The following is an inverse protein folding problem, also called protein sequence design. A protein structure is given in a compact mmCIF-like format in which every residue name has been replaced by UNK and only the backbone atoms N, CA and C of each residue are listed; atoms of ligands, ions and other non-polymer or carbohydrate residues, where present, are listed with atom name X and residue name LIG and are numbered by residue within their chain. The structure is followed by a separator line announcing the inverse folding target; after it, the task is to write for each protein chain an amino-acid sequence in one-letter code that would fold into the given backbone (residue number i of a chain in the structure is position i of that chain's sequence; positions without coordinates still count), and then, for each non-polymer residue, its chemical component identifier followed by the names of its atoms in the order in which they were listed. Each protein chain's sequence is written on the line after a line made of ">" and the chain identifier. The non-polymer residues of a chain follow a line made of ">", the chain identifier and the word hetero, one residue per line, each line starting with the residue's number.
data_IF_545687853040
#
_entry.id   IF_545687853040
#
_cell.length_a   1.000
_cell.length_b   1.000
_cell.length_c   1.000
_cell.angle_alpha   90.00
_cell.angle_beta   90.00
_cell.angle_gamma   90.00
#
_symmetry.space_group_name_H-M   'P 1'
#
loop_
_entity.id
_entity.type
_entity.pdbx_description
1 polymer ?
#
# COMPACT_ATOMS: atom_id res chain seq x y z
N UNK A 1 -27.18 -53.69 28.63
CA UNK A 1 -26.80 -53.06 29.78
C UNK A 1 -26.41 -51.26 29.48
N UNK A 2 -27.40 -50.70 30.90
CA UNK A 2 -27.23 -49.24 30.45
C UNK A 2 -28.50 -48.83 31.61
N UNK A 3 -28.04 -48.54 32.60
CA UNK A 3 -29.13 -48.37 33.98
C UNK A 3 -29.81 -47.19 33.62
N UNK A 4 -30.62 -47.06 33.31
CA UNK A 4 -31.75 -46.22 32.84
C UNK A 4 -32.97 -46.59 33.08
N UNK A 5 -33.69 -45.74 33.92
CA UNK A 5 -35.23 -46.41 33.66
C UNK A 5 -36.17 -45.59 32.44
N UNK A 6 -35.62 -46.83 31.54
CA UNK A 6 -36.71 -46.53 30.32
C UNK A 6 -37.17 -47.46 29.97
N UNK A 7 -38.67 -47.55 30.58
CA UNK A 7 -39.52 -49.22 30.08
C UNK A 7 -39.69 -49.31 28.55
N UNK A 8 -39.70 -48.31 27.83
CA UNK A 8 -40.07 -48.33 26.27
C UNK A 8 -39.20 -47.80 25.67
N UNK A 9 -38.36 -47.50 24.75
CA UNK A 9 -37.96 -46.48 23.40
C UNK A 9 -39.17 -47.20 22.26
N UNK A 10 -39.48 -46.26 21.46
CA UNK A 10 -40.28 -46.68 20.00
C UNK A 10 -39.54 -45.73 19.09
N UNK A 11 -39.36 -46.02 17.76
CA UNK A 11 -38.78 -45.76 16.47
C UNK A 11 -40.11 -45.48 15.64
N UNK A 12 -40.01 -44.70 15.15
CA UNK A 12 -41.41 -44.25 14.18
C UNK A 12 -40.17 -44.19 12.87
N UNK A 13 -40.44 -45.15 11.74
CA UNK A 13 -39.99 -44.73 10.50
C UNK A 13 -41.08 -44.19 9.29
N UNK A 14 -41.72 -43.48 8.60
CA UNK A 14 -42.05 -42.87 7.86
C UNK A 14 -41.97 -43.34 6.70
N UNK A 15 -43.18 -43.81 5.79
CA UNK A 15 -43.09 -44.85 4.62
C UNK A 15 -42.58 -43.43 3.52
N UNK A 16 -41.76 -44.20 2.57
CA UNK A 16 -41.54 -43.53 1.57
C UNK A 16 -40.02 -42.16 1.57
N UNK A 17 -39.28 -42.54 2.88
CA UNK A 17 -38.46 -41.99 3.61
C UNK A 17 -38.33 -40.55 4.22
N UNK A 18 -39.26 -41.00 4.49
CA UNK A 18 -40.23 -39.44 5.18
C UNK A 18 -39.74 -39.01 6.67
N UNK A 19 -38.59 -39.63 6.72
CA UNK A 19 -38.18 -39.21 7.95
C UNK A 19 -37.71 -40.23 9.03
N UNK A 20 -36.93 -40.60 9.66
CA UNK A 20 -37.02 -41.82 11.25
C UNK A 20 -36.60 -40.96 12.33
N UNK A 21 -37.71 -41.47 13.20
CA UNK A 21 -37.64 -40.35 14.38
C UNK A 21 -37.75 -41.25 15.95
N UNK A 22 -37.19 -40.96 17.02
CA UNK A 22 -37.42 -41.60 18.11
C UNK A 22 -37.97 -41.35 18.82
N UNK A 23 -38.67 -41.78 20.18
CA UNK A 23 -38.71 -41.08 21.58
C UNK A 23 -38.96 -42.01 22.54
N UNK A 24 -38.01 -42.10 23.77
CA UNK A 24 -38.16 -42.66 25.02
C UNK A 24 -38.83 -42.19 25.87
N UNK A 25 -39.78 -43.68 26.53
CA UNK A 25 -40.35 -43.47 27.71
C UNK A 25 -39.47 -43.69 29.11
N UNK A 26 -39.69 -42.88 29.93
CA UNK A 26 -39.46 -43.21 31.06
C UNK A 26 -39.97 -43.52 32.28
N UNK A 27 -39.52 -44.33 33.13
CA UNK A 27 -39.70 -45.22 34.14
C UNK A 27 -40.99 -44.76 35.04
N UNK A 28 -42.30 -45.53 35.59
CA UNK A 28 -43.23 -44.66 36.18
C UNK A 28 -44.09 -43.77 35.55
N UNK A 29 -43.29 -42.90 34.69
CA UNK A 29 -43.85 -41.10 33.80
C UNK A 29 -44.20 -41.60 32.48
N UNK A 30 -43.81 -42.36 31.79
CA UNK A 30 -44.17 -42.90 30.09
C UNK A 30 -43.75 -41.77 29.35
N UNK A 31 -44.26 -41.52 27.86
CA UNK A 31 -43.33 -40.55 27.16
C UNK A 31 -43.52 -39.13 27.45
N UNK A 32 -42.23 -38.36 27.86
CA UNK A 32 -42.13 -37.21 28.60
C UNK A 32 -41.87 -36.09 26.97
N UNK A 33 -41.63 -36.47 25.92
CA UNK A 33 -41.07 -36.03 24.72
C UNK A 33 -42.19 -36.43 23.40
N UNK A 34 -42.48 -35.34 22.85
CA UNK A 34 -42.54 -35.94 21.42
C UNK A 34 -41.62 -36.51 20.37
N UNK A 35 -41.71 -37.01 19.32
CA UNK A 35 -40.76 -37.72 18.08
C UNK A 35 -39.91 -36.71 17.94
N UNK A 36 -38.56 -37.12 17.54
CA UNK A 36 -37.33 -36.64 17.23
C UNK A 36 -36.49 -37.09 15.99
N UNK A 37 -36.54 -36.16 15.16
CA UNK A 37 -36.06 -36.60 13.54
C UNK A 37 -34.76 -37.65 14.00
N UNK A 38 -34.15 -37.80 13.26
CA UNK A 38 -32.69 -38.22 12.52
C UNK A 38 -32.69 -37.69 11.66
N UNK A 39 -31.68 -36.39 10.89
CA UNK A 39 -31.53 -36.12 9.88
C UNK A 39 -30.35 -37.64 9.53
N UNK A 40 -30.81 -36.92 8.21
CA UNK A 40 -29.54 -38.18 7.31
C UNK A 40 -29.01 -37.77 6.01
N UNK A 41 -28.40 -38.30 4.98
CA UNK A 41 -27.61 -37.82 4.11
C UNK A 41 -28.80 -37.19 2.76
N UNK A 42 -30.42 -38.09 3.09
CA UNK A 42 -31.73 -37.87 1.85
C UNK A 42 -32.38 -37.13 2.56
N UNK A 43 -32.09 -36.56 3.92
CA UNK A 43 -33.07 -35.68 4.52
C UNK A 43 -31.80 -35.07 5.51
N UNK A 44 -31.10 -33.67 5.03
CA UNK A 44 -30.23 -32.68 5.68
C UNK A 44 -31.15 -31.76 6.67
N UNK A 45 -30.64 -31.14 7.27
CA UNK A 45 -30.74 -30.38 8.01
C UNK A 45 -30.54 -29.18 6.51
N UNK A 46 -31.66 -28.32 7.05
CA UNK A 46 -31.59 -26.59 5.85
C UNK A 46 -30.88 -25.86 7.29
N UNK A 47 -30.79 -24.62 6.00
CA UNK A 47 -29.78 -23.65 6.63
C UNK A 47 -30.16 -22.95 7.85
N UNK A 48 -31.87 -22.84 7.81
CA UNK A 48 -32.65 -22.44 8.83
C UNK A 48 -32.54 -23.34 10.18
N UNK A 49 -32.83 -24.53 9.92
CA UNK A 49 -32.56 -25.33 11.23
C UNK A 49 -30.86 -25.11 11.65
N UNK A 50 -30.26 -24.66 11.42
CA UNK A 50 -28.93 -24.42 12.07
C UNK A 50 -28.55 -22.61 11.66
N UNK A 51 -29.17 -22.09 11.71
CA UNK A 51 -28.93 -20.61 12.08
C UNK A 51 -27.69 -19.96 11.12
N UNK A 52 -27.91 -20.46 10.00
CA UNK A 52 -26.96 -19.73 8.72
C UNK A 52 -27.10 -19.48 7.81
N UNK A 53 -26.52 -18.63 6.80
CA UNK A 53 -26.82 -17.99 5.53
C UNK A 53 -26.57 -19.19 4.66
N UNK A 54 -28.39 -19.36 4.48
CA UNK A 54 -28.20 -20.39 3.07
C UNK A 54 -27.23 -20.54 1.73
N UNK A 55 -26.96 -21.53 1.09
CA UNK A 55 -26.13 -21.12 -0.56
C UNK A 55 -27.17 -20.42 -1.66
N UNK A 56 -28.39 -20.78 -1.11
CA UNK A 56 -29.05 -19.58 -1.71
C UNK A 56 -29.21 -18.24 -1.24
N UNK A 57 -28.38 -17.97 -0.03
CA UNK A 57 -28.37 -16.27 0.45
C UNK A 57 -29.20 -16.48 1.16
N UNK A 58 -28.86 -15.03 2.71
CA UNK A 58 -30.05 -15.04 3.61
C UNK A 58 -29.59 -13.64 4.21
N UNK A 59 -29.96 -13.43 5.24
CA UNK A 59 -29.64 -11.63 5.75
C UNK A 59 -29.27 -11.86 7.13
N UNK A 60 -28.01 -10.83 7.46
CA UNK A 60 -27.18 -10.59 8.39
C UNK A 60 -27.84 -9.10 9.34
N UNK A 61 -28.70 -9.31 10.56
CA UNK A 61 -28.48 -8.53 11.12
C UNK A 61 -27.72 -7.50 12.02
N UNK A 62 -26.44 -7.72 11.68
CA UNK A 62 -25.63 -6.73 12.33
C UNK A 62 -24.43 -6.77 11.39
N UNK A 63 -22.92 -5.98 12.03
CA UNK A 63 -22.37 -5.07 10.95
C UNK A 63 -21.67 -6.24 9.85
N UNK A 64 -21.69 -6.01 8.67
CA UNK A 64 -20.57 -6.90 7.61
C UNK A 64 -19.55 -5.54 7.19
N UNK A 65 -18.63 -5.91 7.94
CA UNK A 65 -17.49 -5.12 7.64
C UNK A 65 -16.96 -5.66 6.49
N UNK A 66 -16.88 -5.19 5.16
CA UNK A 66 -16.27 -5.23 4.38
C UNK A 66 -15.03 -4.31 4.04
N UNK A 67 -14.51 -4.05 5.27
CA UNK A 67 -13.63 -2.99 5.37
C UNK A 67 -14.43 -1.66 6.83
N UNK A 68 -15.09 -2.23 7.28
CA UNK A 68 -15.42 -1.54 8.66
C UNK A 68 -16.13 -2.53 8.99
N UNK A 69 -15.91 -3.54 9.79
CA UNK A 69 -17.36 -3.58 11.16
C UNK A 69 -17.09 -2.06 11.69
N UNK A 70 -19.01 -2.15 11.83
CA UNK A 70 -19.14 -0.68 12.08
C UNK A 70 -18.13 -0.30 13.41
N UNK A 71 -17.43 0.23 13.60
CA UNK A 71 -16.57 1.71 14.26
C UNK A 71 -17.58 2.94 13.68
N UNK A 72 -18.25 2.50 12.64
CA UNK A 72 -19.56 3.45 12.78
C UNK A 72 -20.73 3.02 13.39
N UNK A 73 -20.72 2.22 13.87
CA UNK A 73 -22.05 1.59 15.14
C UNK A 73 -23.15 0.29 14.22
N UNK A 74 -24.20 -0.42 14.88
CA UNK A 74 -24.63 -0.86 14.54
C UNK A 74 -23.99 -2.06 12.78
N UNK A 75 -25.34 -1.83 12.59
CA UNK A 75 -24.83 -2.83 10.81
C UNK A 75 -24.11 -2.17 9.71
N UNK A 76 -22.93 -2.20 9.50
CA UNK A 76 -21.87 -1.75 8.29
C UNK A 76 -21.22 -2.52 7.66
N UNK A 77 -21.12 -2.67 6.15
CA UNK A 77 -19.70 -2.19 5.61
C UNK A 77 -18.81 -1.34 5.18
N UNK A 78 -18.11 -0.72 5.50
CA UNK A 78 -17.33 0.40 5.27
C UNK A 78 -16.56 -0.70 4.09
N UNK A 79 -16.82 -0.09 2.83
CA UNK A 79 -15.64 0.31 1.50
C UNK A 79 -15.83 1.36 1.18
N UNK A 80 -16.10 2.42 2.06
CA UNK A 80 -16.04 3.80 1.93
C UNK A 80 -17.49 4.87 1.00
N UNK A 81 -17.56 4.23 0.01
CA UNK A 81 -18.42 4.93 -1.27
C UNK A 81 -19.14 3.99 -1.98
N UNK A 82 -19.34 4.50 -3.54
CA UNK A 82 -20.17 3.90 -4.71
C UNK A 82 -19.26 4.05 -5.29
N UNK A 83 -17.59 4.64 -5.88
CA UNK A 83 -16.91 4.77 -6.98
C UNK A 83 -15.68 4.89 -6.04
N UNK A 84 -15.33 4.49 -4.94
CA UNK A 84 -14.11 4.19 -4.10
C UNK A 84 -14.40 2.82 -3.29
N UNK A 85 -13.30 1.69 -4.11
CA UNK A 85 -13.45 0.51 -3.69
C UNK A 85 -12.37 -0.13 -4.65
N UNK A 86 -12.64 -1.63 -4.77
CA UNK A 86 -11.97 -2.97 -5.45
C UNK A 86 -12.51 -3.26 -6.37
N UNK A 87 -11.84 -3.31 -7.60
CA UNK A 87 -12.65 -4.04 -8.71
C UNK A 87 -11.30 -5.36 -8.99
N UNK A 88 -12.04 -6.16 -9.31
CA UNK A 88 -11.05 -7.48 -10.09
C UNK A 88 -11.09 -7.36 -11.48
N UNK A 89 -10.30 -7.06 -12.05
CA UNK A 89 -10.48 -6.31 -13.80
C UNK A 89 -9.83 -7.50 -14.97
N UNK A 90 -9.77 -8.71 -14.30
CA UNK A 90 -9.21 -9.71 -15.06
C UNK A 90 -8.47 -11.15 -13.93
N UNK A 91 -7.82 -12.11 -14.08
CA UNK A 91 -6.77 -12.81 -13.40
C UNK A 91 -6.11 -12.06 -13.31
N UNK A 92 -5.66 -12.06 -11.93
CA UNK A 92 -4.66 -11.43 -11.03
C UNK A 92 -4.63 -9.48 -11.25
N UNK A 93 -5.39 -9.15 -11.52
CA UNK A 93 -6.06 -7.30 -11.95
C UNK A 93 -6.73 -7.12 -10.83
N UNK A 94 -6.06 -6.51 -9.26
CA UNK A 94 -7.08 -5.66 -8.45
C UNK A 94 -6.80 -4.00 -8.62
N UNK A 95 -7.70 -3.33 -8.62
CA UNK A 95 -7.75 -2.17 -8.83
C UNK A 95 -8.31 -1.65 -7.84
N UNK A 96 -8.14 -0.31 -7.59
CA UNK A 96 -8.02 0.91 -6.14
C UNK A 96 -9.03 2.04 -7.02
N UNK A 97 -10.52 1.99 -6.93
CA UNK A 97 -11.32 3.24 -7.14
C UNK A 97 -11.15 4.51 -6.22
N UNK A 98 -10.84 5.69 -6.44
CA UNK A 98 -11.66 6.77 -5.82
C UNK A 98 -12.32 8.00 -6.25
N UNK A 99 -13.70 8.01 -6.12
CA UNK A 99 -14.20 8.88 -7.16
C UNK A 99 -14.70 8.57 -8.40
N UNK A 100 -14.63 7.20 -9.12
CA UNK A 100 -14.66 6.00 -10.23
C UNK A 100 -13.35 6.56 -11.17
N UNK A 101 -12.47 7.42 -10.42
CA UNK A 101 -11.16 7.23 -11.46
C UNK A 101 -10.30 6.06 -10.70
N UNK A 102 -9.84 5.28 -11.53
CA UNK A 102 -8.78 3.94 -11.27
C UNK A 102 -7.70 4.57 -10.65
N UNK A 103 -7.12 4.53 -9.75
CA UNK A 103 -6.42 5.59 -8.61
C UNK A 103 -4.97 4.79 -8.17
N UNK A 104 -5.07 3.03 -8.13
CA UNK A 104 -3.84 2.36 -8.30
C UNK A 104 -4.69 0.86 -8.63
N UNK A 105 -3.60 0.32 -9.29
CA UNK A 105 -3.59 -1.13 -9.50
C UNK A 105 -2.60 -1.94 -8.99
N UNK A 106 -2.99 -3.59 -8.93
CA UNK A 106 -1.99 -4.26 -8.42
C UNK A 106 -2.13 -5.50 -9.47
N UNK A 107 -1.00 -5.85 -10.09
CA UNK A 107 -0.83 -6.52 -10.74
C UNK A 107 0.03 -7.72 -10.27
N UNK A 108 0.84 -8.72 -11.01
CA UNK A 108 1.71 -9.70 -10.60
C UNK A 108 3.11 -9.46 -10.48
N UNK A 109 3.26 -8.46 -11.72
CA UNK A 109 4.61 -7.89 -11.64
C UNK A 109 4.88 -6.05 -10.90
N UNK A 110 3.81 -5.34 -10.85
CA UNK A 110 3.96 -3.76 -10.23
C UNK A 110 2.72 -3.81 -9.47
N UNK A 111 2.96 -2.80 -8.85
CA UNK A 111 2.02 -1.82 -8.24
C UNK A 111 1.76 -0.71 -8.90
N UNK A 112 0.67 -0.28 -9.69
CA UNK A 112 0.90 1.26 -10.42
C UNK A 112 -0.18 1.90 -10.11
N UNK A 113 0.52 3.70 -9.49
CA UNK A 113 -0.18 4.31 -9.05
C UNK A 113 -1.02 5.17 -10.18
N UNK A 114 -2.09 5.73 -10.76
CA UNK A 114 -2.24 6.95 -11.73
C UNK A 114 -2.79 7.98 -11.22
N UNK A 115 -2.15 8.14 -10.17
CA UNK A 115 -2.48 9.63 -9.41
C UNK A 115 -1.13 9.85 -8.84
N UNK A 116 -0.63 10.64 -8.58
CA UNK A 116 0.43 11.62 -7.25
C UNK A 116 0.37 10.82 -6.02
N UNK A 117 1.36 10.13 -5.34
CA UNK A 117 1.74 9.94 -4.07
C UNK A 117 1.97 10.94 -3.20
N UNK A 118 1.49 11.19 -2.28
CA UNK A 118 1.50 12.09 -0.72
C UNK A 118 2.35 11.43 -0.06
N UNK A 119 3.64 11.48 0.61
CA UNK A 119 4.27 10.70 1.33
C UNK A 119 5.20 12.54 2.63
N UNK A 120 4.65 11.50 3.90
CA UNK A 120 5.27 12.35 5.17
C UNK A 120 6.35 12.51 4.92
N UNK A 121 7.05 10.97 4.71
CA UNK A 121 8.56 10.76 4.99
C UNK A 121 9.62 10.74 3.98
N UNK A 122 10.36 10.11 3.51
CA UNK A 122 11.60 9.64 2.86
C UNK A 122 11.25 8.62 1.97
N UNK A 123 11.27 8.79 0.50
CA UNK A 123 11.44 7.42 -0.35
C UNK A 123 12.86 7.07 -0.48
N UNK A 124 12.93 5.93 -0.45
CA UNK A 124 14.56 5.03 -0.74
C UNK A 124 14.14 4.29 -2.07
N UNK A 125 14.75 4.55 -3.05
CA UNK A 125 15.02 3.62 -4.27
C UNK A 125 15.85 2.59 -4.06
N UNK A 126 16.35 1.66 -4.76
CA UNK A 126 16.85 0.61 -4.32
C UNK A 126 18.11 1.21 -5.57
N UNK A 127 17.82 1.88 -6.76
CA UNK A 127 18.42 2.74 -7.68
C UNK A 127 18.05 4.40 -7.78
N UNK A 128 19.07 4.89 -7.84
CA UNK A 128 18.91 6.25 -7.61
C UNK A 128 19.52 7.50 -9.26
N UNK A 129 19.37 5.68 -10.23
CA UNK A 129 20.27 6.61 -11.81
C UNK A 129 18.70 7.48 -12.16
N UNK A 130 17.89 7.56 -12.28
CA UNK A 130 16.49 8.29 -12.83
C UNK A 130 16.90 9.79 -12.39
N UNK A 131 16.72 9.99 -10.99
CA UNK A 131 17.56 10.98 -9.80
C UNK A 131 18.28 12.03 -10.31
N UNK A 132 19.61 10.97 -10.19
CA UNK A 132 20.87 11.44 -10.12
C UNK A 132 21.58 11.85 -11.51
N UNK A 133 20.84 11.94 -12.84
CA UNK A 133 20.75 11.88 -14.30
C UNK A 133 19.96 13.33 -14.12
N UNK A 134 19.64 13.97 -13.31
CA UNK A 134 18.60 15.03 -13.22
C UNK A 134 19.48 16.42 -12.77
N UNK A 135 20.35 16.29 -11.62
CA UNK A 135 20.63 16.91 -11.00
C UNK A 135 22.08 17.35 -10.52
N UNK A 136 23.04 18.03 -11.20
CA UNK A 136 24.30 18.49 -10.42
C UNK A 136 24.87 18.43 -8.98
N UNK A 137 25.25 17.25 -8.82
CA UNK A 137 25.65 16.82 -7.27
C UNK A 137 27.04 17.50 -6.63
N UNK A 138 27.17 18.21 -7.13
CA UNK A 138 28.17 19.31 -6.78
C UNK A 138 28.66 20.24 -8.07
N UNK A 139 29.36 21.80 -7.03
CA UNK A 139 29.52 22.77 -8.00
C UNK A 139 31.16 23.09 -7.29
N UNK A 140 31.91 23.00 -7.92
CA UNK A 140 32.97 23.56 -7.14
C UNK A 140 34.10 24.03 -8.18
N UNK A 141 34.80 24.68 -7.91
CA UNK A 141 36.15 25.28 -7.99
C UNK A 141 37.54 24.38 -8.77
N UNK A 142 37.39 24.16 -10.06
CA UNK A 142 38.47 23.48 -10.06
C UNK A 142 39.99 24.60 -10.10
N UNK A 143 41.25 23.80 -10.74
CA UNK A 143 42.40 24.45 -10.19
C UNK A 143 42.76 25.57 -10.51
N UNK A 144 43.14 26.00 -9.69
CA UNK A 144 43.76 27.86 -10.13
C UNK A 144 44.61 27.26 -11.16
N UNK A 145 44.55 28.51 -11.89
CA UNK A 145 45.32 29.06 -13.16
C UNK A 145 45.36 30.14 -12.43
N UNK A 146 46.96 31.19 -13.69
CA UNK A 146 47.75 32.32 -13.14
C UNK A 146 47.75 32.87 -15.04
N UNK A 147 47.19 34.17 -14.85
CA UNK A 147 47.62 35.04 -16.23
C UNK A 147 48.48 36.13 -15.35
N UNK A 148 49.94 35.74 -16.10
CA UNK A 148 50.55 36.80 -15.89
C UNK A 148 50.85 37.92 -16.45
N UNK A 149 51.20 39.31 -16.21
CA UNK A 149 51.17 39.83 -16.76
C UNK A 149 52.83 40.80 -17.08
N UNK A 150 53.26 42.07 -17.35
CA UNK A 150 54.25 42.40 -17.28
C UNK A 150 54.00 44.27 -16.48
N UNK A 151 54.56 44.79 -16.25
CA UNK A 151 54.51 46.28 -15.45
C UNK A 151 54.87 47.24 -16.76
N UNK A 152 55.28 47.17 -17.63
CA UNK A 152 55.27 48.10 -18.77
C UNK A 152 54.60 48.40 -19.88
N UNK A 153 53.17 47.75 -20.00
CA UNK A 153 51.70 47.67 -20.73
C UNK A 153 50.75 47.70 -19.89
N UNK A 154 49.62 48.59 -20.68
CA UNK A 154 48.62 48.31 -20.05
C UNK A 154 48.19 46.78 -20.29
N UNK A 155 47.73 46.25 -19.81
CA UNK A 155 46.63 44.94 -19.67
C UNK A 155 45.46 44.60 -19.21
N UNK A 156 44.27 44.12 -20.21
CA UNK A 156 43.08 43.87 -20.23
C UNK A 156 43.02 42.10 -19.90
N UNK A 157 42.25 41.90 -18.88
CA UNK A 157 42.03 40.77 -18.72
C UNK A 157 40.54 40.24 -18.15
N UNK A 158 39.95 39.34 -19.05
CA UNK A 158 38.52 38.77 -18.82
C UNK A 158 38.82 37.47 -18.39
N UNK A 159 38.31 36.94 -17.78
CA UNK A 159 37.91 35.60 -17.15
C UNK A 159 37.33 34.58 -18.27
N UNK A 160 38.09 33.81 -18.84
CA UNK A 160 37.47 32.89 -19.75
C UNK A 160 36.00 32.48 -19.62
N UNK A 161 35.22 31.74 -20.59
CA UNK A 161 34.09 31.24 -19.99
C UNK A 161 33.90 30.37 -19.01
N UNK A 162 32.94 30.53 -18.32
CA UNK A 162 33.15 29.31 -16.99
C UNK A 162 34.14 29.64 -15.67
N UNK A 163 34.99 30.58 -15.99
CA UNK A 163 35.63 30.71 -15.05
C UNK A 163 35.73 32.26 -14.35
N UNK A 164 35.88 32.28 -13.13
CA UNK A 164 36.35 33.14 -11.87
C UNK A 164 37.66 34.01 -11.65
N UNK A 165 37.95 34.99 -11.58
CA UNK A 165 38.54 35.04 -10.43
C UNK A 165 38.83 35.13 -8.98
N UNK A 166 39.98 34.81 -8.66
CA UNK A 166 39.91 34.01 -7.53
C UNK A 166 41.38 34.73 -6.76
N UNK A 167 42.18 35.59 -7.45
CA UNK A 167 42.66 36.40 -6.70
C UNK A 167 43.78 37.58 -7.22
N UNK A 168 44.48 38.50 -7.38
CA UNK A 168 45.69 39.03 -7.94
C UNK A 168 46.68 39.24 -6.92
N UNK A 169 47.77 38.99 -7.66
CA UNK A 169 49.05 38.91 -7.48
C UNK A 169 49.29 40.28 -7.46
N UNK A 170 49.92 40.71 -6.43
CA UNK A 170 50.23 42.46 -5.92
C UNK A 170 51.66 42.10 -6.17
N UNK A 171 52.57 42.79 -6.63
CA UNK A 171 54.40 42.58 -6.47
C UNK A 171 54.46 44.05 -6.17
N UNK A 172 55.16 44.64 -5.41
CA UNK A 172 56.58 45.85 -5.33
C UNK A 172 56.90 45.66 -6.73
N UNK A 173 57.09 47.10 -7.40
CA UNK A 173 57.99 47.21 -8.70
C UNK A 173 58.85 48.14 -8.92
N UNK A 174 59.44 48.69 -7.56
CA UNK A 174 60.69 49.22 -7.16
C UNK A 174 60.13 50.62 -7.68
N UNK A 175 61.07 51.92 -7.35
CA UNK A 175 61.00 53.18 -7.68
C UNK A 175 60.42 53.59 -9.23
N UNK A 176 59.37 54.34 -9.23
CA UNK A 176 58.73 54.81 -10.52
C UNK A 176 57.95 53.78 -11.40
N UNK A 177 57.34 53.02 -11.12
CA UNK A 177 56.14 51.72 -11.59
C UNK A 177 54.91 52.04 -11.26
N UNK A 178 54.07 52.54 -12.66
CA UNK A 178 52.42 52.72 -12.32
C UNK A 178 51.34 51.65 -11.99
N UNK A 179 51.72 50.79 -12.35
CA UNK A 179 51.15 49.02 -12.02
C UNK A 179 52.15 48.43 -11.09
N UNK A 180 51.40 48.08 -9.86
CA UNK A 180 51.89 46.71 -8.79
C UNK A 180 50.66 45.38 -8.89
N UNK A 181 50.36 45.29 -9.91
CA UNK A 181 49.97 43.55 -10.47
C UNK A 181 50.13 43.40 -11.43
N UNK A 182 51.01 41.63 -10.76
CA UNK A 182 51.83 40.98 -11.56
C UNK A 182 50.83 39.80 -12.50
N UNK A 183 50.02 40.04 -11.85
CA UNK A 183 48.89 39.08 -12.94
C UNK A 183 47.78 38.45 -11.91
N UNK A 184 46.50 37.99 -12.02
CA UNK A 184 45.52 37.36 -11.52
C UNK A 184 45.58 35.71 -11.72
N UNK A 185 44.79 35.40 -10.79
CA UNK A 185 44.54 33.89 -10.23
C UNK A 185 42.94 33.70 -10.65
N UNK A 186 42.83 32.72 -11.65
CA UNK A 186 41.05 32.20 -11.87
C UNK A 186 41.18 30.93 -11.86
N UNK A 187 39.73 30.60 -11.77
CA UNK A 187 39.60 29.21 -11.32
C UNK A 187 38.30 28.75 -12.64
N UNK A 188 38.37 27.65 -13.01
CA UNK A 188 37.11 27.30 -13.79
C UNK A 188 35.72 26.94 -12.65
N UNK A 189 34.49 26.88 -13.17
CA UNK A 189 33.74 26.94 -12.32
C UNK A 189 33.17 25.44 -12.97
N UNK A 190 32.90 24.32 -11.82
CA UNK A 190 32.65 22.92 -12.87
C UNK A 190 31.83 22.69 -11.88
N UNK A 191 30.66 21.65 -12.02
CA UNK A 191 29.95 20.36 -11.81
C UNK A 191 29.64 19.33 -12.13
N UNK A 192 29.73 18.26 -11.54
CA UNK A 192 29.57 16.86 -11.59
C UNK A 192 28.12 15.95 -11.29
#
# INVERSE_FOLDING_TARGET
>A
MGDGSCPAAQFRINYKNGGIFYRSARDGYGFEADWSEFYTTTRKPSAGDVGALPLSGGQLNGALGIGTSSALGGNSIVLGDNDTGFKQNGDGNLDVYANYVHVMRFVPGSIQSNKTINITGRVNPSDYGNFDSRYVKDVRLGSQQYYGVNNWRTWNFQCPSGHVLSGINVQDTGSNSADNIAGVYYRPVQSI
#
